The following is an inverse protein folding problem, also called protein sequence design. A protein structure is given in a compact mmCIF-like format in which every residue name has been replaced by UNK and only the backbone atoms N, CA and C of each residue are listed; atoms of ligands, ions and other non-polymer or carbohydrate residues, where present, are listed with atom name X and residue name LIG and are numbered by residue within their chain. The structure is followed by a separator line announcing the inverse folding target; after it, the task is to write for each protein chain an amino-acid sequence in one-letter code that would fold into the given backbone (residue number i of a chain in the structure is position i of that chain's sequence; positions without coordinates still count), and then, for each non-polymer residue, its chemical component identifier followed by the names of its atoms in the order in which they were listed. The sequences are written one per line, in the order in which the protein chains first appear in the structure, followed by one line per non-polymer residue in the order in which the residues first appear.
data_IF_680030239293
#
_entry.id   IF_680030239293
#
_cell.length_a   1.000
_cell.length_b   1.000
_cell.length_c   1.000
_cell.angle_alpha   90.00
_cell.angle_beta   90.00
_cell.angle_gamma   90.00
#
_symmetry.space_group_name_H-M   'P 1'
#
loop_
_entity.id
_entity.type
_entity.pdbx_description
1 polymer ?
#
# COMPACT_ATOMS: atom_id res chain seq x y z
N UNK A 1 -24.98 12.79 -17.19
CA UNK A 1 -23.63 13.01 -16.41
C UNK A 1 -23.14 14.01 -15.61
N UNK A 2 -23.46 13.13 -14.39
CA UNK A 2 -23.68 14.39 -13.26
C UNK A 2 -22.08 14.09 -13.16
N UNK A 3 -22.03 15.87 -12.92
CA UNK A 3 -20.71 16.12 -12.46
C UNK A 3 -20.29 16.54 -10.85
N UNK A 4 -19.32 15.18 -10.36
CA UNK A 4 -19.09 15.37 -9.15
C UNK A 4 -18.63 16.63 -8.74
N UNK A 5 -18.64 17.12 -7.66
CA UNK A 5 -17.85 18.28 -7.18
C UNK A 5 -16.31 17.72 -6.98
N UNK A 6 -15.95 18.94 -7.62
CA UNK A 6 -13.76 18.53 -6.84
C UNK A 6 -14.15 18.81 -5.70
N UNK A 7 -13.74 18.10 -4.60
CA UNK A 7 -13.03 17.50 -3.39
C UNK A 7 -12.18 18.02 -3.03
N UNK A 8 -11.35 18.98 -2.98
CA UNK A 8 -9.80 18.94 -2.62
C UNK A 8 -9.34 18.47 -1.03
N UNK A 9 -9.73 18.20 -0.20
CA UNK A 9 -9.81 17.91 1.27
C UNK A 9 -9.35 16.42 1.37
N UNK A 10 -10.01 15.53 0.82
CA UNK A 10 -9.26 14.50 0.53
C UNK A 10 -8.10 13.94 0.14
N UNK A 11 -8.10 15.10 -0.86
CA UNK A 11 -6.19 15.27 -1.32
C UNK A 11 -5.02 15.56 -0.40
N UNK A 12 -5.81 17.17 0.01
CA UNK A 12 -4.85 18.14 1.05
C UNK A 12 -4.16 17.46 1.80
N UNK A 13 -4.04 16.21 2.34
CA UNK A 13 -3.61 15.19 3.34
C UNK A 13 -2.85 13.85 2.72
N UNK A 14 -3.22 13.25 1.59
CA UNK A 14 -3.12 12.31 1.08
C UNK A 14 -2.31 12.23 -0.08
N UNK A 15 -0.60 11.78 0.15
CA UNK A 15 0.60 11.99 -0.44
C UNK A 15 0.96 11.10 -1.14
N UNK A 16 0.52 9.10 -0.49
CA UNK A 16 0.69 8.13 -0.80
C UNK A 16 1.14 8.36 -2.76
N UNK A 17 -0.15 8.77 -3.27
CA UNK A 17 -0.47 8.84 -4.94
C UNK A 17 0.26 9.81 -5.45
N UNK A 18 0.77 10.90 -4.48
CA UNK A 18 0.94 11.89 -5.49
C UNK A 18 2.71 11.65 -5.45
N UNK A 19 3.19 11.00 -4.37
CA UNK A 19 4.83 10.12 -4.37
C UNK A 19 4.84 9.31 -6.01
N UNK A 20 4.11 8.84 -6.43
CA UNK A 20 3.69 8.05 -7.80
C UNK A 20 4.22 9.32 -8.80
N UNK A 21 3.57 10.53 -8.61
CA UNK A 21 3.81 11.01 -9.83
C UNK A 21 5.12 11.50 -10.64
N UNK A 22 5.85 11.46 -9.69
CA UNK A 22 7.26 12.06 -10.78
C UNK A 22 7.45 10.83 -11.39
N UNK A 23 7.78 9.24 -10.85
CA UNK A 23 7.83 8.34 -11.54
C UNK A 23 7.49 7.97 -12.86
N UNK A 24 6.16 8.19 -12.49
CA UNK A 24 4.98 8.27 -13.86
C UNK A 24 5.40 9.29 -14.58
N UNK A 25 5.54 10.93 -14.58
CA UNK A 25 5.95 11.52 -15.44
C UNK A 25 7.00 10.99 -16.44
N UNK A 26 7.88 10.75 -15.61
CA UNK A 26 8.93 10.16 -16.08
C UNK A 26 9.48 9.01 -17.01
N UNK A 27 8.55 8.00 -16.45
CA UNK A 27 8.81 6.30 -17.19
C UNK A 27 7.66 6.35 -18.63
N UNK A 28 6.60 7.60 -18.06
CA UNK A 28 5.31 7.36 -18.94
C UNK A 28 4.40 8.69 -19.07
N UNK A 29 5.30 9.38 -20.26
CA UNK A 29 4.76 10.62 -19.59
C UNK A 29 3.18 10.79 -20.24
N UNK A 30 2.61 9.96 -21.21
CA UNK A 30 1.78 10.23 -21.54
C UNK A 30 0.27 8.97 -20.95
N UNK A 31 0.60 8.31 -19.60
CA UNK A 31 0.30 7.51 -19.12
C UNK A 31 -1.20 8.03 -18.66
N UNK A 32 -2.37 8.00 -18.69
CA UNK A 32 -3.66 8.07 -17.94
C UNK A 32 -4.00 7.34 -16.62
N UNK A 33 -3.98 7.74 -15.41
CA UNK A 33 -4.02 7.49 -14.38
C UNK A 33 -5.05 7.46 -13.64
N UNK A 34 -5.49 6.67 -12.77
CA UNK A 34 -7.40 6.34 -11.75
C UNK A 34 -6.56 6.07 -10.43
N UNK A 35 -6.56 7.59 -9.97
CA UNK A 35 -5.91 6.90 -8.39
C UNK A 35 -6.82 6.87 -7.73
N UNK A 36 -6.60 5.84 -6.57
CA UNK A 36 -7.87 5.30 -5.97
C UNK A 36 -7.57 5.10 -4.45
N UNK A 37 -7.53 6.29 -3.43
CA UNK A 37 -7.35 6.41 -2.46
C UNK A 37 -7.86 5.55 -1.54
N UNK A 38 -7.88 4.78 -0.88
CA UNK A 38 -8.04 3.57 0.55
C UNK A 38 -7.75 3.63 1.98
N UNK A 39 -8.84 4.20 2.34
CA UNK A 39 -9.05 4.08 4.02
C UNK A 39 -8.58 2.50 4.63
N UNK A 40 -9.26 2.15 6.22
CA UNK A 40 -8.99 0.95 6.31
C UNK A 40 -9.90 0.15 5.74
N UNK A 41 -9.99 -1.06 5.50
CA UNK A 41 -10.89 -2.11 4.48
C UNK A 41 -10.82 -3.30 5.40
N UNK A 42 -12.46 -3.62 5.63
CA UNK A 42 -12.06 -4.97 6.14
C UNK A 42 -11.52 -5.88 5.21
N UNK A 43 -11.68 -7.61 5.20
CA UNK A 43 -11.19 -8.75 4.26
C UNK A 43 -12.08 -8.36 3.47
N UNK A 44 -13.46 -8.46 3.28
CA UNK A 44 -14.76 -8.39 2.59
C UNK A 44 -14.36 -7.58 2.10
N UNK A 45 -14.25 -5.93 2.20
CA UNK A 45 -14.65 -4.64 1.45
C UNK A 45 -13.34 -5.00 0.22
N UNK A 46 -12.37 -5.12 1.31
CA UNK A 46 -11.12 -5.62 -0.02
C UNK A 46 -11.30 -6.26 -1.25
N UNK A 47 -11.70 -7.89 -0.73
CA UNK A 47 -12.04 -8.30 -2.17
C UNK A 47 -13.19 -8.06 -2.75
N UNK A 48 -14.42 -7.20 -2.63
CA UNK A 48 -15.07 -6.55 -3.38
C UNK A 48 -14.46 -5.56 -4.41
N UNK A 49 -13.93 -4.92 -3.56
CA UNK A 49 -13.02 -3.92 -4.41
C UNK A 49 -12.10 -4.19 -5.37
N UNK A 50 -11.29 -6.13 -5.27
CA UNK A 50 -10.24 -6.17 -6.35
C UNK A 50 -11.74 -6.79 -6.94
N UNK A 51 -12.73 -7.70 -6.83
CA UNK A 51 -13.60 -7.87 -8.24
C UNK A 51 -14.00 -7.24 -8.80
N UNK A 52 -14.58 -5.68 -8.34
CA UNK A 52 -14.76 -4.59 -9.12
C UNK A 52 -13.71 -3.64 -9.62
N UNK A 53 -12.38 -3.34 -9.36
CA UNK A 53 -10.52 -3.33 -10.12
C UNK A 53 -11.08 -4.57 -11.71
N UNK A 54 -11.09 -5.90 -11.03
CA UNK A 54 -11.01 -6.85 -12.50
C UNK A 54 -12.10 -7.00 -13.55
N UNK A 55 -13.26 -6.16 -13.23
CA UNK A 55 -14.69 -5.91 -13.74
C UNK A 55 -14.16 -4.94 -14.83
N UNK A 56 -14.03 -3.74 -14.16
CA UNK A 56 -13.56 -2.60 -14.50
C UNK A 56 -12.50 -2.29 -16.12
N UNK A 57 -11.51 -3.47 -15.45
CA UNK A 57 -10.60 -3.14 -16.23
C UNK A 57 -10.22 -4.74 -17.60
N UNK A 58 -11.22 -5.29 -17.93
CA UNK A 58 -11.14 -6.67 -18.56
C UNK A 58 -10.60 -6.29 -19.97
N UNK A 59 -11.14 -5.30 -20.23
CA UNK A 59 -11.14 -4.62 -21.64
C UNK A 59 -9.82 -3.58 -22.08
N UNK A 60 -8.76 -3.39 -20.90
CA UNK A 60 -7.91 -2.47 -20.82
C UNK A 60 -6.62 -3.02 -20.59
N UNK A 61 -5.99 -2.22 -21.21
CA UNK A 61 -4.57 -3.00 -20.94
C UNK A 61 -3.76 -1.82 -20.00
N UNK A 62 -4.08 -2.85 -18.78
CA UNK A 62 -3.85 -1.70 -17.62
C UNK A 62 -2.96 -2.13 -16.23
N UNK A 63 -1.94 -1.11 -15.70
CA UNK A 63 -1.16 -1.58 -14.86
C UNK A 63 -1.84 -1.16 -13.71
N UNK A 64 -2.04 -1.57 -12.52
CA UNK A 64 -2.05 -1.76 -11.30
C UNK A 64 -0.57 -1.25 -10.21
N UNK A 65 -0.83 -0.20 -9.65
CA UNK A 65 0.35 0.18 -9.04
C UNK A 65 -0.79 -0.10 -7.49
N UNK A 66 0.09 -0.70 -6.30
CA UNK A 66 -0.15 -0.73 -4.94
C UNK A 66 1.13 -0.21 -4.77
N UNK A 67 0.63 1.20 -3.51
CA UNK A 67 1.65 1.59 -2.94
C UNK A 67 1.58 1.74 -1.39
N UNK A 68 2.13 1.06 -0.85
CA UNK A 68 2.55 0.69 0.84
C UNK A 68 4.12 0.78 1.12
N UNK A 69 4.42 1.58 2.87
CA UNK A 69 5.94 1.55 3.14
C UNK A 69 5.53 0.17 4.13
N UNK A 70 6.99 -0.58 4.38
CA UNK A 70 7.19 -1.49 5.02
C UNK A 70 7.30 -1.24 6.99
N UNK A 71 7.95 -1.54 7.27
CA UNK A 71 7.69 -1.34 8.66
C UNK A 71 8.67 -0.19 9.24
N UNK A 72 8.01 1.00 9.72
CA UNK A 72 8.34 1.94 10.71
C UNK A 72 9.37 2.00 12.24
N UNK A 73 10.61 1.51 11.76
CA UNK A 73 11.29 1.33 13.02
C UNK A 73 12.27 2.57 13.16
N UNK A 74 12.72 2.67 14.88
CA UNK A 74 13.30 3.48 14.73
C UNK A 74 12.78 4.73 15.98
N UNK A 75 13.69 5.54 16.43
CA UNK A 75 13.63 6.39 17.88
C UNK A 75 12.50 6.97 17.56
N UNK A 76 11.90 8.07 16.20
CA UNK A 76 10.71 8.37 16.04
C UNK A 76 9.65 7.51 15.60
N UNK A 77 9.82 6.08 16.03
CA UNK A 77 8.73 5.33 15.58
C UNK A 77 8.34 4.61 17.12
N UNK A 78 9.25 5.15 18.10
CA UNK A 78 8.76 3.80 19.74
C UNK A 78 9.19 2.34 19.15
N UNK A 79 9.19 2.29 18.23
CA UNK A 79 10.08 0.68 17.78
C UNK A 79 11.20 0.28 17.42
N UNK A 80 12.27 -0.17 18.55
CA UNK A 80 13.38 -0.34 18.06
C UNK A 80 14.01 -1.74 18.60
N UNK A 81 15.08 -2.11 17.95
CA UNK A 81 15.68 -3.62 17.65
C UNK A 81 15.72 -3.62 19.32
N UNK A 82 15.75 -5.16 19.45
CA UNK A 82 16.17 -5.77 20.92
C UNK A 82 17.88 -5.20 21.20
N UNK A 83 18.14 -5.22 22.21
CA UNK A 83 19.36 -4.99 22.62
C UNK A 83 20.39 -6.31 22.08
N UNK A 84 21.31 -5.98 21.51
CA UNK A 84 22.32 -6.68 21.02
C UNK A 84 21.71 -6.90 18.93
N UNK A 85 20.98 -6.39 18.62
CA UNK A 85 20.59 -6.74 17.35
C UNK A 85 20.72 -4.79 16.52
N UNK A 86 21.02 -5.16 15.02
CA UNK A 86 21.30 -3.64 14.27
C UNK A 86 19.56 -3.34 13.98
N UNK A 87 19.58 -1.92 13.76
CA UNK A 87 18.35 -1.49 13.17
C UNK A 87 18.25 -2.17 11.70
N UNK A 88 18.82 -2.00 10.96
CA UNK A 88 18.45 -2.79 9.58
C UNK A 88 18.25 -4.84 9.86
N UNK A 89 18.74 -5.27 10.58
CA UNK A 89 18.98 -7.15 10.67
C UNK A 89 16.85 -6.90 11.66
N UNK A 90 16.63 -5.46 11.96
CA UNK A 90 15.13 -5.73 12.87
C UNK A 90 14.37 -5.67 11.94
N UNK A 91 14.54 -4.74 11.00
CA UNK A 91 13.64 -4.71 9.85
C UNK A 91 13.98 -5.50 8.68
N UNK A 92 14.38 -6.05 8.25
CA UNK A 92 14.62 -7.24 7.49
C UNK A 92 13.76 -8.47 7.95
N UNK A 93 14.18 -8.73 9.21
CA UNK A 93 13.67 -9.78 10.22
C UNK A 93 11.97 -10.01 9.79
N UNK A 94 11.41 -8.37 10.03
CA UNK A 94 9.74 -8.00 10.30
C UNK A 94 9.27 -8.02 8.70
N UNK A 95 10.18 -7.61 8.40
CA UNK A 95 9.36 -7.19 6.39
C UNK A 95 9.59 -8.50 6.35
N UNK A 96 10.36 -9.40 6.27
CA UNK A 96 10.54 -10.69 4.67
C UNK A 96 9.28 -11.31 5.00
N UNK A 97 8.36 -11.94 6.22
CA UNK A 97 7.32 -12.88 6.00
C UNK A 97 6.01 -11.99 5.19
N UNK A 98 5.74 -10.78 5.22
CA UNK A 98 5.31 -9.62 4.38
C UNK A 98 5.51 -10.03 3.13
N UNK A 99 6.68 -9.56 2.59
CA UNK A 99 7.30 -9.60 1.06
C UNK A 99 7.04 -10.91 0.56
N UNK A 100 7.50 -12.43 1.40
CA UNK A 100 7.24 -13.76 1.06
C UNK A 100 5.79 -14.34 0.87
N UNK A 101 4.65 -13.56 1.74
CA UNK A 101 3.79 -13.57 1.75
C UNK A 101 2.87 -13.18 0.41
N UNK A 102 3.48 -11.87 -0.28
CA UNK A 102 3.21 -11.13 -1.97
C UNK A 102 4.07 -11.79 -2.44
N UNK A 103 5.19 -12.25 -2.72
CA UNK A 103 5.93 -13.03 -3.57
C UNK A 103 4.92 -14.67 -4.13
N UNK A 104 4.24 -14.86 -2.66
CA UNK A 104 3.47 -16.47 -2.80
C UNK A 104 2.00 -15.81 -3.13
N UNK A 105 1.85 -14.80 -3.43
CA UNK A 105 0.27 -14.35 -3.70
C UNK A 105 -0.69 -14.88 -2.55
N UNK A 106 -0.31 -14.74 -1.17
CA UNK A 106 -1.24 -15.77 -0.66
C UNK A 106 -1.54 -14.77 0.61
N UNK A 107 -2.70 -14.33 0.19
CA UNK A 107 -3.30 -13.59 1.28
C UNK A 107 -3.53 -13.68 2.75
N UNK A 108 -3.64 -14.80 3.05
CA UNK A 108 -3.95 -15.63 4.40
C UNK A 108 -2.30 -15.53 5.33
N UNK A 109 -1.54 -15.59 4.37
CA UNK A 109 -0.01 -15.63 5.25
C UNK A 109 0.29 -14.03 5.31
N UNK A 110 -0.01 -13.52 4.31
CA UNK A 110 -0.05 -11.89 4.35
C UNK A 110 -1.32 -11.43 5.70
N UNK A 111 -1.86 -11.64 5.61
CA UNK A 111 -3.15 -11.27 7.22
C UNK A 111 -2.41 -11.84 8.08
N UNK A 112 -1.56 -13.38 8.19
CA UNK A 112 -1.16 -13.45 9.29
C UNK A 112 0.14 -12.86 9.97
N UNK A 113 1.21 -12.43 8.76
CA UNK A 113 2.39 -11.58 9.04
C UNK A 113 1.94 -10.74 9.59
N UNK A 114 0.85 -9.69 8.96
CA UNK A 114 0.42 -8.38 9.30
C UNK A 114 0.32 -8.19 10.94
N UNK A 115 -0.59 -9.26 11.12
CA UNK A 115 -1.07 -9.20 12.54
C UNK A 115 0.34 -9.62 13.71
N UNK A 116 1.29 -10.43 12.83
CA UNK A 116 2.44 -10.71 14.11
C UNK A 116 3.47 -9.43 14.26
N UNK A 117 3.18 -8.57 13.28
CA UNK A 117 4.65 -7.45 12.67
C UNK A 117 3.95 -6.15 13.22
N UNK A 118 2.59 -6.35 14.20
CA UNK A 118 2.34 -4.87 14.86
C UNK A 118 1.77 -3.64 13.82
N UNK A 119 2.05 -4.02 12.50
CA UNK A 119 1.71 -2.98 11.58
C UNK A 119 0.59 -2.37 11.43
N UNK A 120 -0.23 -2.18 12.60
CA UNK A 120 -1.67 -1.92 13.01
C UNK A 120 -1.56 -0.12 12.83
N UNK A 121 -0.20 0.62 13.23
CA UNK A 121 0.04 1.67 13.20
C UNK A 121 0.81 2.64 11.69
N UNK A 122 1.30 1.60 10.92
CA UNK A 122 2.06 2.13 9.92
C UNK A 122 2.13 1.75 8.66
N UNK A 123 1.19 2.35 8.10
CA UNK A 123 0.79 2.78 6.55
C UNK A 123 0.26 4.15 5.96
N UNK A 124 0.37 4.84 5.39
CA UNK A 124 -0.15 5.79 5.00
C UNK A 124 -1.37 5.07 4.04
#
# INVERSE_FOLDING_TARGET
MGRYPVDERGHAREHSIENQLPFLQHLAPSVRIVPIGLSQLTLSEAEQLAKDIVAATQRENVLLIATTDYLHAGEGYYDQPPRGMHLHEFIRKRDAPLLASIEQCSTEELIRASGQTGMYHSAC
#
